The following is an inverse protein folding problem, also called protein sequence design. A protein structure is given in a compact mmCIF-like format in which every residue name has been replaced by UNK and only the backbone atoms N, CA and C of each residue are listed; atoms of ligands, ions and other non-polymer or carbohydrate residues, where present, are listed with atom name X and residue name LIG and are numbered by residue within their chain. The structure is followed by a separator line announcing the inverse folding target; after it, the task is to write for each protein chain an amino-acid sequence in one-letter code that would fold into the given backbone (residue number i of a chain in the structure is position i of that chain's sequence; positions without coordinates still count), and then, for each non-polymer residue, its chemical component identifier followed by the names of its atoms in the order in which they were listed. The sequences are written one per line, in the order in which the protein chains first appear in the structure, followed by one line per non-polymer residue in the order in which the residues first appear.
data_IF_481144913827
#
_entry.id   IF_481144913827
#
_cell.length_a   1.000
_cell.length_b   1.000
_cell.length_c   1.000
_cell.angle_alpha   90.00
_cell.angle_beta   90.00
_cell.angle_gamma   90.00
#
_symmetry.space_group_name_H-M   'P 1'
#
loop_
_entity.id
_entity.type
_entity.pdbx_description
1 polymer ?
#
# COMPACT_ATOMS: atom_id res chain seq x y z
N UNK A 1 -10.30 -27.61 -7.31
CA UNK A 1 -9.69 -26.20 -7.55
C UNK A 1 -11.24 -24.95 -7.03
N UNK A 2 -10.58 -24.48 -5.78
CA UNK A 2 -11.73 -23.54 -5.27
C UNK A 2 -12.08 -22.41 -5.54
N UNK A 3 -12.90 -22.27 -6.51
CA UNK A 3 -13.40 -20.96 -7.20
C UNK A 3 -14.49 -20.45 -5.70
N UNK A 4 -13.92 -20.18 -4.94
CA UNK A 4 -14.63 -19.43 -4.17
C UNK A 4 -14.31 -17.66 -4.73
N UNK A 5 -15.72 -16.94 -4.39
CA UNK A 5 -15.52 -15.38 -5.44
C UNK A 5 -14.50 -14.20 -4.28
N UNK A 6 -13.56 -13.84 -4.35
CA UNK A 6 -12.97 -13.48 -3.69
C UNK A 6 -13.92 -12.31 -2.89
N UNK A 7 -14.32 -12.28 -1.52
CA UNK A 7 -15.20 -11.54 -0.67
C UNK A 7 -14.28 -10.09 -0.65
N UNK A 8 -14.98 -9.25 -1.66
CA UNK A 8 -14.29 -8.30 -1.78
C UNK A 8 -15.38 -6.92 -1.03
N UNK A 9 -15.63 -6.68 0.02
CA UNK A 9 -16.72 -5.20 0.25
C UNK A 9 -16.81 -4.37 -0.09
N UNK A 10 -18.00 -4.04 -1.24
CA UNK A 10 -18.53 -3.23 -2.28
C UNK A 10 -17.90 -1.56 -1.08
N UNK A 11 -17.24 -0.71 -1.88
CA UNK A 11 -16.45 0.51 -1.55
C UNK A 11 -17.33 1.64 -1.04
N UNK A 12 -17.56 1.99 0.11
CA UNK A 12 -17.94 3.41 0.40
C UNK A 12 -17.75 4.30 -0.20
N UNK A 13 -18.71 5.55 -0.42
CA UNK A 13 -18.22 6.95 -1.10
C UNK A 13 -17.18 7.56 -0.58
N UNK A 14 -16.93 7.35 0.92
CA UNK A 14 -15.36 7.71 1.76
C UNK A 14 -14.13 6.85 0.99
N UNK A 15 -14.53 5.67 0.83
CA UNK A 15 -13.34 4.67 0.18
C UNK A 15 -12.73 4.90 -1.00
N UNK A 16 -13.94 5.43 -2.27
CA UNK A 16 -14.31 5.95 -3.63
C UNK A 16 -13.46 7.20 -3.93
N UNK A 17 -13.88 8.15 -3.07
CA UNK A 17 -13.40 9.58 -2.80
C UNK A 17 -11.52 9.03 -2.53
N UNK A 18 -11.48 8.44 -1.25
CA UNK A 18 -9.84 8.39 -1.00
C UNK A 18 -9.33 7.86 -1.66
N UNK A 19 -9.94 6.53 -2.58
CA UNK A 19 -8.84 5.80 -3.59
C UNK A 19 -8.92 6.73 -4.64
N UNK A 20 -9.35 7.39 -5.27
CA UNK A 20 -9.36 8.15 -6.18
C UNK A 20 -7.79 9.08 -5.86
N UNK A 21 -8.11 10.01 -4.90
CA UNK A 21 -7.56 10.69 -4.66
C UNK A 21 -6.30 9.97 -4.58
N UNK A 22 -5.86 9.14 -3.50
CA UNK A 22 -4.59 8.40 -3.44
C UNK A 22 -3.69 7.77 -4.76
N UNK A 23 -4.41 7.41 -6.23
CA UNK A 23 -4.10 7.06 -7.01
C UNK A 23 -3.74 8.33 -7.83
N UNK A 24 -4.44 9.43 -7.47
CA UNK A 24 -4.18 10.53 -8.45
C UNK A 24 -2.98 11.73 -8.13
N UNK A 25 -2.31 12.09 -9.32
CA UNK A 25 -0.97 13.30 -8.78
C UNK A 25 -1.18 14.13 -9.83
N UNK A 26 -0.99 15.78 -9.31
CA UNK A 26 -1.02 15.51 -7.56
C UNK A 26 -2.43 14.97 -7.11
N UNK A 27 -2.39 14.86 -5.81
CA UNK A 27 -3.68 14.67 -5.14
C UNK A 27 -4.82 15.82 -4.76
N UNK A 28 -5.40 15.94 -6.16
CA UNK A 28 -6.00 17.09 -5.87
C UNK A 28 -7.46 16.87 -7.14
N UNK A 29 -8.25 17.05 -6.78
CA UNK A 29 -9.69 16.78 -7.70
C UNK A 29 -10.28 17.74 -7.73
N UNK A 30 -11.07 18.76 -8.70
CA UNK A 30 -12.44 19.10 -8.46
C UNK A 30 -13.39 18.48 -7.67
N UNK A 31 -14.38 18.94 -7.42
CA UNK A 31 -16.23 17.86 -6.90
C UNK A 31 -16.16 17.46 -7.83
N UNK A 32 -16.70 17.89 -9.41
CA UNK A 32 -17.47 17.65 -10.39
C UNK A 32 -16.79 16.49 -10.67
N UNK A 33 -15.36 15.67 -10.95
CA UNK A 33 -14.60 14.52 -11.23
C UNK A 33 -14.88 13.72 -9.99
N UNK A 34 -14.86 14.04 -8.88
CA UNK A 34 -15.22 12.99 -7.74
C UNK A 34 -16.56 12.43 -7.17
N UNK A 35 -17.84 13.44 -8.25
CA UNK A 35 -19.08 13.20 -7.79
C UNK A 35 -18.66 12.09 -9.25
N UNK A 36 -18.65 11.99 -10.51
CA UNK A 36 -18.95 11.26 -11.42
C UNK A 36 -17.77 10.24 -11.38
N UNK A 37 -16.78 10.13 -10.64
CA UNK A 37 -16.52 8.70 -10.09
C UNK A 37 -17.49 8.04 -9.40
N UNK A 38 -18.15 8.68 -8.50
CA UNK A 38 -19.11 8.05 -7.62
C UNK A 38 -19.76 7.63 -7.98
N UNK A 39 -20.52 8.18 -8.66
CA UNK A 39 -21.26 7.70 -10.58
C UNK A 39 -21.17 6.33 -10.43
N UNK A 40 -19.80 6.11 -11.27
CA UNK A 40 -19.70 4.35 -11.71
C UNK A 40 -19.92 3.64 -10.57
N UNK A 41 -19.98 3.94 -9.27
CA UNK A 41 -20.73 2.99 -8.46
C UNK A 41 -21.93 2.98 -7.79
N UNK A 42 -22.78 3.33 -8.81
CA UNK A 42 -24.11 3.99 -8.44
C UNK A 42 -24.20 4.63 -7.16
N UNK A 43 -23.12 5.73 -6.44
CA UNK A 43 -22.92 6.70 -5.60
C UNK A 43 -23.65 7.74 -5.63
N UNK A 44 -25.29 8.15 -5.57
CA UNK A 44 -25.57 8.97 -5.72
C UNK A 44 -24.70 10.55 -4.97
N UNK A 45 -24.76 11.60 -5.98
CA UNK A 45 -23.96 12.84 -5.86
C UNK A 45 -24.13 13.59 -4.06
N UNK A 46 -25.74 13.80 -3.53
CA UNK A 46 -25.75 13.91 -2.50
C UNK A 46 -24.22 12.97 -1.32
N UNK A 47 -24.78 12.03 -1.85
CA UNK A 47 -23.72 10.97 -0.95
C UNK A 47 -22.27 11.32 -0.67
N UNK A 48 -21.80 11.50 -2.18
CA UNK A 48 -20.31 11.84 -2.44
C UNK A 48 -20.04 13.12 -1.61
N UNK A 49 -21.22 13.76 -1.79
CA UNK A 49 -20.51 15.38 -1.38
C UNK A 49 -20.41 15.46 0.59
N UNK A 50 -21.87 14.80 1.27
CA UNK A 50 -21.74 14.37 2.36
C UNK A 50 -20.46 13.36 2.88
N UNK A 51 -19.98 12.36 2.04
CA UNK A 51 -18.51 12.00 2.54
C UNK A 51 -17.46 13.18 2.27
N UNK A 52 -17.33 13.73 1.25
CA UNK A 52 -16.36 14.83 1.28
C UNK A 52 -16.30 15.82 2.27
N UNK A 53 -17.96 16.36 2.85
CA UNK A 53 -17.77 17.41 3.98
C UNK A 53 -16.77 17.06 5.03
N UNK A 54 -17.64 15.46 5.96
CA UNK A 54 -17.11 14.35 6.58
C UNK A 54 -16.25 14.15 6.98
N UNK A 55 -14.81 13.77 5.20
CA UNK A 55 -13.82 13.83 5.41
C UNK A 55 -12.81 15.01 5.75
N UNK A 56 -13.52 16.56 5.37
CA UNK A 56 -12.31 17.79 5.64
C UNK A 56 -13.00 17.63 7.14
N UNK A 57 -13.97 17.30 8.11
CA UNK A 57 -14.24 17.82 9.37
C UNK A 57 -13.24 16.65 10.11
N UNK A 58 -13.11 15.34 9.36
CA UNK A 58 -12.24 14.46 9.87
C UNK A 58 -10.73 14.86 9.89
N UNK A 59 -10.11 15.86 8.96
CA UNK A 59 -9.04 16.25 8.94
C UNK A 59 -8.57 15.30 7.22
N UNK A 60 -9.35 14.62 6.81
CA UNK A 60 -8.66 13.86 5.99
C UNK A 60 -8.19 14.55 4.50
N UNK A 61 -9.25 15.72 4.21
CA UNK A 61 -8.84 16.44 2.70
C UNK A 61 -9.02 17.79 3.34
N UNK A 62 -8.75 18.42 2.52
CA UNK A 62 -8.72 20.01 2.59
C UNK A 62 -9.51 20.69 0.76
N UNK A 63 -10.35 21.55 1.58
CA UNK A 63 -11.53 22.22 0.68
C UNK A 63 -10.66 23.59 -0.09
N UNK A 64 -10.47 23.48 -0.91
CA UNK A 64 -10.19 25.04 -1.72
C UNK A 64 -10.44 25.09 -3.25
N UNK A 65 -11.08 26.25 -3.45
CA UNK A 65 -11.77 27.00 -4.26
C UNK A 65 -12.40 25.62 -5.30
N UNK A 66 -13.52 24.68 -4.88
CA UNK A 66 -13.96 23.79 -5.44
C UNK A 66 -13.33 22.60 -5.60
N UNK A 67 -12.17 22.14 -5.44
CA UNK A 67 -10.99 21.01 -5.03
C UNK A 67 -11.29 20.77 -3.59
N UNK A 68 -11.20 19.23 -3.94
CA UNK A 68 -10.26 18.58 -2.74
C UNK A 68 -8.76 18.15 -2.90
N UNK A 69 -7.87 18.28 -1.72
CA UNK A 69 -7.10 17.94 -1.86
C UNK A 69 -6.62 16.75 -0.41
N UNK A 70 -5.45 15.67 -0.93
CA UNK A 70 -5.24 15.28 0.43
C UNK A 70 -4.77 15.89 1.92
N UNK A 71 -4.77 15.53 3.02
CA UNK A 71 -3.91 16.44 3.63
C UNK A 71 -2.41 15.80 3.84
N UNK A 72 -1.72 16.17 4.63
CA UNK A 72 -0.19 15.95 4.90
C UNK A 72 0.18 14.20 5.52
N UNK A 73 -0.95 14.00 6.65
CA UNK A 73 -1.13 12.20 6.74
C UNK A 73 -1.68 11.31 5.37
N UNK A 74 -2.26 11.70 5.40
CA UNK A 74 -2.56 11.24 3.46
C UNK A 74 -1.67 11.40 2.59
N UNK A 75 -1.00 12.44 2.60
CA UNK A 75 0.52 12.16 1.57
C UNK A 75 1.59 11.21 1.99
N UNK A 76 1.48 10.94 2.87
CA UNK A 76 2.43 10.03 3.75
C UNK A 76 1.96 8.82 3.46
N UNK A 77 0.82 7.99 3.35
CA UNK A 77 0.24 7.05 2.67
C UNK A 77 0.36 7.04 1.48
N UNK A 78 -0.41 7.93 0.80
CA UNK A 78 0.28 7.73 -0.59
C UNK A 78 1.83 7.71 -1.40
N UNK A 79 2.20 8.29 -0.48
CA UNK A 79 4.07 7.93 -1.03
C UNK A 79 4.72 6.23 -0.28
N UNK A 80 3.67 5.52 0.46
CA UNK A 80 3.91 4.67 0.71
C UNK A 80 3.53 3.72 -0.13
N UNK A 81 2.15 3.97 -0.67
CA UNK A 81 1.27 3.11 -2.04
C UNK A 81 2.62 3.07 -3.34
N UNK A 82 3.08 4.07 -3.52
CA UNK A 82 3.51 4.51 -4.94
C UNK A 82 4.94 3.92 -4.65
N UNK A 83 5.68 3.68 -3.42
CA UNK A 83 6.77 3.21 -3.06
C UNK A 83 6.58 1.51 -2.93
N UNK A 84 5.74 0.97 -2.68
CA UNK A 84 4.88 -0.55 -3.02
C UNK A 84 4.74 -0.57 -4.31
N UNK A 85 4.46 0.24 -5.00
CA UNK A 85 4.50 -0.02 -6.94
C UNK A 85 5.42 -0.17 -7.15
N UNK A 86 6.51 1.35 -7.25
CA UNK A 86 7.57 1.40 -7.90
C UNK A 86 8.59 0.86 -6.97
N UNK A 87 9.22 -0.31 -6.23
CA UNK A 87 10.03 -0.45 -4.62
C UNK A 87 11.52 0.38 -5.26
N UNK A 88 12.13 0.91 -4.13
CA UNK A 88 13.74 1.38 -4.51
C UNK A 88 14.34 0.23 -3.83
N UNK A 89 15.10 -0.59 -4.54
CA UNK A 89 15.59 -1.89 -4.37
C UNK A 89 17.10 -1.96 -5.17
N UNK A 90 18.25 -2.63 -4.33
CA UNK A 90 19.45 -2.60 -4.35
C UNK A 90 19.90 -3.77 -4.31
N UNK A 91 20.86 -4.35 -4.99
CA UNK A 91 21.15 -5.66 -5.09
C UNK A 91 22.10 -6.01 -3.71
N UNK A 92 21.39 -7.64 -3.63
CA UNK A 92 21.86 -8.05 -2.23
C UNK A 92 22.50 -9.01 -2.98
N UNK A 93 23.97 -9.08 -1.53
CA UNK A 93 25.16 -9.59 -1.53
C UNK A 93 25.19 -10.33 0.00
N UNK A 94 23.88 -10.92 0.67
CA UNK A 94 23.99 -11.82 1.36
C UNK A 94 24.01 -11.04 2.70
N UNK A 95 24.20 -10.01 2.87
CA UNK A 95 23.91 -9.18 4.06
C UNK A 95 22.50 -8.72 4.39
N UNK A 96 21.66 -8.37 6.30
CA UNK A 96 21.06 -8.58 6.89
C UNK A 96 20.67 -6.98 7.22
N UNK A 97 19.84 -6.40 7.24
CA UNK A 97 19.68 -5.63 9.09
C UNK A 97 19.15 -5.84 9.59
N UNK A 98 19.66 -5.47 11.08
CA UNK A 98 19.35 -6.16 12.19
C UNK A 98 18.86 -4.95 12.81
N UNK A 99 17.87 -4.66 13.73
CA UNK A 99 17.26 -3.94 14.51
C UNK A 99 17.24 -4.57 15.93
N UNK A 100 18.22 -4.46 17.05
CA UNK A 100 17.85 -4.62 18.29
C UNK A 100 17.23 -3.56 19.30
N UNK A 101 16.46 -3.56 19.70
CA UNK A 101 15.94 -2.74 21.14
C UNK A 101 16.72 -2.86 21.99
N UNK A 102 17.18 -1.38 22.65
CA UNK A 102 18.11 -1.10 23.24
C UNK A 102 18.07 -0.23 23.72
N UNK A 103 16.64 0.37 24.19
CA UNK A 103 16.31 1.54 25.07
C UNK A 103 15.62 0.45 26.09
N UNK A 104 16.38 1.58 27.43
CA UNK A 104 16.18 1.23 28.51
C UNK A 104 14.34 1.22 29.13
N UNK A 105 14.34 0.24 30.17
CA UNK A 105 13.02 0.40 31.47
C UNK A 105 11.77 0.03 30.70
N UNK A 106 10.83 0.15 30.89
CA UNK A 106 9.47 -0.38 30.47
C UNK A 106 8.62 0.98 29.68
N UNK A 107 8.86 0.26 28.46
CA UNK A 107 8.55 1.52 27.49
C UNK A 107 7.11 1.73 27.68
N UNK A 108 6.97 3.10 27.32
CA UNK A 108 4.94 3.17 27.16
C UNK A 108 4.32 2.84 26.01
N UNK A 109 3.26 2.09 26.20
CA UNK A 109 2.41 1.41 24.77
C UNK A 109 2.97 2.25 23.55
N UNK A 110 2.52 4.09 23.58
CA UNK A 110 2.81 4.47 22.40
C UNK A 110 3.65 4.44 21.68
N UNK A 111 4.73 4.21 22.56
CA UNK A 111 6.44 4.19 21.98
C UNK A 111 6.46 2.80 20.87
N UNK A 112 5.92 1.39 22.04
CA UNK A 112 6.08 0.17 21.22
C UNK A 112 5.46 0.78 19.83
N UNK A 113 4.40 0.72 20.31
CA UNK A 113 3.06 1.12 18.53
C UNK A 113 4.04 1.60 17.53
N UNK A 114 4.67 2.91 18.07
CA UNK A 114 5.13 3.73 17.06
C UNK A 114 6.37 3.14 16.64
N UNK A 115 7.03 2.36 17.30
CA UNK A 115 8.58 0.94 17.19
C UNK A 115 7.68 0.25 16.17
N UNK A 116 6.53 -0.57 16.76
CA UNK A 116 6.05 -1.93 15.53
C UNK A 116 5.68 -1.34 14.15
N UNK A 117 5.05 -0.29 14.52
CA UNK A 117 4.99 0.92 12.80
C UNK A 117 5.84 0.88 12.03
N UNK A 118 7.01 1.68 12.51
CA UNK A 118 8.27 2.18 12.62
C UNK A 118 8.99 0.90 11.48
N UNK A 119 8.81 -0.50 12.37
CA UNK A 119 9.46 -1.55 11.74
C UNK A 119 8.39 -2.20 10.56
N UNK A 120 7.16 -2.11 10.61
CA UNK A 120 6.68 -2.03 9.42
C UNK A 120 6.33 -1.53 8.16
N UNK A 121 7.02 -0.03 8.37
CA UNK A 121 6.96 0.28 7.23
C UNK A 121 8.36 0.21 6.69
N UNK A 122 9.31 -0.22 7.51
CA UNK A 122 10.68 -0.82 7.33
C UNK A 122 10.70 -2.03 6.53
N UNK A 123 9.75 -2.35 6.35
CA UNK A 123 9.76 -4.21 6.33
C UNK A 123 10.21 -5.15 7.17
N UNK A 124 10.80 -4.95 7.78
CA UNK A 124 11.59 -5.88 9.09
C UNK A 124 10.61 -7.15 9.73
N UNK A 125 11.16 -8.37 9.52
CA UNK A 125 10.20 -9.11 10.44
C UNK A 125 10.72 -9.02 11.97
N UNK A 126 10.34 -9.54 12.88
CA UNK A 126 10.03 -9.77 14.30
C UNK A 126 11.12 -11.39 14.40
N UNK A 127 12.52 -11.65 14.59
CA UNK A 127 12.51 -12.45 14.69
C UNK A 127 12.18 -13.25 15.69
N UNK A 128 11.94 -12.98 17.24
CA UNK A 128 11.54 -12.62 18.41
C UNK A 128 11.11 -11.09 19.08
N UNK A 129 10.82 -11.35 20.03
CA UNK A 129 10.47 -9.56 20.75
C UNK A 129 11.90 -9.04 20.83
N UNK A 130 11.67 -7.84 20.71
CA UNK A 130 12.64 -7.09 19.97
C UNK A 130 14.00 -6.94 19.19
N UNK A 131 13.79 -7.81 18.40
CA UNK A 131 15.10 -8.51 17.92
C UNK A 131 14.44 -8.33 16.37
N UNK A 132 14.50 -7.24 15.32
CA UNK A 132 13.77 -7.10 13.77
C UNK A 132 15.08 -7.81 13.12
N UNK A 133 14.72 -7.93 11.88
CA UNK A 133 15.39 -8.44 10.79
C UNK A 133 15.03 -8.27 9.29
N UNK A 134 15.44 -7.97 8.47
CA UNK A 134 15.42 -8.44 6.67
C UNK A 134 16.50 -8.62 6.15
N UNK A 135 16.71 -8.70 4.80
CA UNK A 135 17.46 -8.50 3.63
C UNK A 135 18.03 -7.47 3.56
N UNK A 136 19.36 -6.63 3.74
CA UNK A 136 19.32 -5.67 3.18
C UNK A 136 19.52 -5.12 1.71
N UNK A 137 18.51 -4.81 1.03
CA UNK A 137 18.39 -4.52 -0.10
C UNK A 137 17.37 -3.52 -0.61
N UNK A 138 16.76 -2.89 0.36
CA UNK A 138 16.52 -1.72 0.72
C UNK A 138 16.76 -0.14 0.61
N UNK A 139 16.98 0.65 -0.18
CA UNK A 139 17.55 1.98 0.10
C UNK A 139 16.66 2.61 0.47
N UNK A 140 16.61 3.40 1.80
CA UNK A 140 15.84 4.08 2.38
C UNK A 140 15.97 4.55 3.83
N UNK A 141 15.72 5.81 4.36
CA UNK A 141 15.91 6.47 5.54
C UNK A 141 15.13 5.74 6.49
N UNK A 142 16.06 5.50 7.86
CA UNK A 142 15.39 4.81 9.20
C UNK A 142 14.54 6.28 9.63
N UNK A 143 13.13 5.56 9.91
CA UNK A 143 12.24 6.78 11.07
C UNK A 143 12.73 6.74 12.46
N UNK A 144 12.30 8.16 12.66
CA UNK A 144 12.86 8.59 13.94
C UNK A 144 12.72 7.72 15.39
N UNK A 145 11.71 6.87 15.36
CA UNK A 145 11.24 6.31 16.56
C UNK A 145 12.01 4.53 15.86
N UNK A 146 12.97 4.65 15.18
CA UNK A 146 13.43 3.32 14.87
C UNK A 146 15.09 3.31 15.64
N UNK A 147 15.18 4.61 14.92
CA UNK A 147 16.82 5.09 15.61
C UNK A 147 17.11 5.17 16.88
N UNK A 148 15.82 5.97 17.48
CA UNK A 148 15.69 6.18 18.47
C UNK A 148 15.62 4.70 20.21
N UNK A 149 15.52 3.91 19.08
CA UNK A 149 15.12 2.73 20.36
C UNK A 149 15.43 1.68 20.02
N UNK A 150 16.45 1.80 19.11
CA UNK A 150 17.14 0.47 18.37
C UNK A 150 18.86 0.82 18.16
N UNK A 151 19.69 -0.40 18.37
CA UNK A 151 20.68 -0.56 17.76
C UNK A 151 20.79 -1.57 16.80
N UNK A 152 21.22 -0.43 15.87
CA UNK A 152 21.32 -1.53 14.05
C UNK A 152 22.92 -2.68 13.63
N UNK A 153 22.67 -3.09 13.22
CA UNK A 153 23.64 -3.87 12.80
C UNK A 153 23.23 -4.32 11.61
N UNK A 154 24.28 -4.49 10.89
CA UNK A 154 24.42 -5.20 9.19
C UNK A 154 25.52 -6.68 9.53
N UNK A 155 24.91 -7.43 8.95
CA UNK A 155 25.49 -9.45 9.10
C UNK A 155 24.50 -10.11 8.12
N UNK A 156 25.36 -10.81 8.28
CA UNK A 156 24.91 -12.45 7.62
C UNK A 156 24.69 -13.41 8.62
N UNK A 157 23.42 -14.19 8.12
CA UNK A 157 22.81 -15.25 9.47
C UNK A 157 23.83 -16.41 9.09
N UNK A 158 24.00 -17.59 10.10
CA UNK A 158 24.90 -18.63 9.76
C UNK A 158 23.84 -19.53 9.65
N UNK A 159 22.23 -19.64 9.29
CA UNK A 159 21.18 -20.53 9.00
C UNK A 159 21.39 -19.87 7.58
N UNK A 160 20.50 -21.00 6.68
CA UNK A 160 20.34 -20.56 5.67
C UNK A 160 18.86 -19.55 5.24
N UNK A 161 20.03 -18.73 4.94
CA UNK A 161 18.58 -17.45 4.20
C UNK A 161 17.35 -17.49 3.87
N UNK A 162 17.22 -18.66 2.64
CA UNK A 162 15.82 -18.88 2.29
C UNK A 162 14.83 -19.66 3.38
N UNK A 163 15.51 -20.30 4.29
CA UNK A 163 15.05 -20.94 5.15
C UNK A 163 14.35 -20.07 6.38
N UNK A 164 15.40 -19.05 6.98
CA UNK A 164 15.07 -17.93 7.85
C UNK A 164 14.15 -17.05 7.09
N UNK A 165 13.89 -16.62 5.68
CA UNK A 165 12.91 -15.49 4.86
C UNK A 165 11.67 -16.15 5.37
N UNK A 166 11.89 -17.67 4.88
CA UNK A 166 10.18 -18.34 4.79
C UNK A 166 9.83 -18.52 6.28
N UNK A 167 10.63 -18.43 7.19
CA UNK A 167 10.06 -18.37 8.84
C UNK A 167 9.79 -17.23 9.26
N UNK A 168 10.09 -16.39 8.76
CA UNK A 168 9.44 -14.27 8.76
C UNK A 168 8.49 -14.35 8.35
N UNK A 169 8.42 -14.67 6.68
CA UNK A 169 7.67 -14.15 6.05
C UNK A 169 6.25 -15.47 5.76
N UNK A 170 5.11 -14.85 5.76
CA UNK A 170 4.36 -16.13 5.18
C UNK A 170 4.48 -16.04 3.52
N UNK A 171 5.33 -16.35 2.72
CA UNK A 171 5.61 -16.19 1.03
C UNK A 171 4.45 -16.77 0.66
N UNK A 172 4.29 -17.68 0.82
CA UNK A 172 3.46 -18.84 -0.08
C UNK A 172 2.00 -18.53 -0.14
N UNK A 173 0.94 -17.85 1.46
CA UNK A 173 0.09 -17.08 1.67
C UNK A 173 0.03 -15.88 0.75
N UNK A 174 1.06 -15.13 0.89
CA UNK A 174 0.98 -14.17 -0.01
C UNK A 174 0.93 -14.03 -1.60
N UNK A 175 1.68 -15.51 -2.20
CA UNK A 175 1.80 -15.21 -3.36
C UNK A 175 0.42 -16.10 -3.92
N UNK A 176 -0.12 -16.72 -2.87
CA UNK A 176 -1.54 -17.46 -3.64
C UNK A 176 -2.59 -16.00 -3.76
N UNK A 177 -2.39 -15.29 -2.54
CA UNK A 177 -3.33 -14.35 -2.30
C UNK A 177 -2.89 -13.57 -3.82
N UNK A 178 -1.87 -12.80 -4.42
CA UNK A 178 -1.35 -12.39 -5.35
C UNK A 178 -1.91 -12.77 -6.67
N UNK A 179 -1.82 -14.30 -6.90
CA UNK A 179 -2.46 -15.06 -7.68
C UNK A 179 -4.20 -14.85 -7.97
N UNK A 180 -4.58 -15.14 -6.74
CA UNK A 180 -6.13 -14.58 -6.89
C UNK A 180 -6.71 -13.43 -7.00
N UNK A 181 -5.94 -12.15 -6.65
CA UNK A 181 -6.10 -10.92 -7.07
C UNK A 181 -6.06 -10.84 -8.64
N UNK A 182 -4.70 -11.29 -9.20
CA UNK A 182 -4.72 -11.44 -10.53
C UNK A 182 -5.50 -11.44 -10.95
N UNK A 183 -6.18 -12.88 -10.92
CA UNK A 183 -7.30 -13.65 -11.75
C UNK A 183 -8.58 -12.63 -11.26
N UNK A 184 -8.57 -12.41 -10.58
CA UNK A 184 -9.89 -11.28 -10.19
C UNK A 184 -9.79 -10.29 -11.12
N UNK A 185 -8.65 -9.41 -11.27
CA UNK A 185 -8.49 -7.82 -12.05
C UNK A 185 -8.86 -8.77 -13.42
N UNK A 186 -8.08 -9.61 -13.96
CA UNK A 186 -8.56 -10.06 -15.29
C UNK A 186 -10.14 -10.59 -15.47
N UNK A 187 -10.71 -10.84 -14.28
CA UNK A 187 -12.16 -11.29 -14.79
C UNK A 187 -13.42 -10.11 -14.76
N UNK A 188 -12.54 -9.00 -14.02
CA UNK A 188 -13.56 -8.11 -13.56
C UNK A 188 -13.69 -6.95 -14.96
N UNK A 189 -15.15 -6.96 -15.60
CA UNK A 189 -15.47 -6.08 -16.67
C UNK A 189 -15.93 -4.86 -16.32
N UNK A 190 -16.84 -4.62 -15.19
CA UNK A 190 -17.14 -3.64 -14.99
C UNK A 190 -16.31 -2.41 -14.20
N UNK A 191 -16.59 -1.12 -14.52
CA UNK A 191 -15.29 -0.42 -13.87
C UNK A 191 -15.35 -0.23 -12.56
N UNK A 192 -16.68 -0.59 -11.83
CA UNK A 192 -16.42 -0.66 -10.19
C UNK A 192 -15.34 -2.26 -9.32
N UNK A 193 -15.93 -2.89 -10.12
CA UNK A 193 -15.51 -3.89 -10.27
C UNK A 193 -14.00 -4.40 -9.76
N UNK A 194 -13.63 -3.47 -11.32
CA UNK A 194 -12.02 -3.30 -11.72
C UNK A 194 -11.68 -2.52 -10.28
N UNK A 195 -12.11 -1.67 -10.13
CA UNK A 195 -11.87 -0.29 -9.01
C UNK A 195 -11.65 -1.04 -8.01
N UNK A 196 -12.87 -2.07 -6.97
CA UNK A 196 -12.60 -2.48 -6.06
C UNK A 196 -11.78 -3.92 -5.94
N UNK A 197 -11.52 -4.24 -6.99
CA UNK A 197 -9.95 -5.33 -7.20
C UNK A 197 -8.72 -4.68 -7.26
N UNK A 198 -9.04 -3.49 -8.13
CA UNK A 198 -7.20 -2.88 -7.86
C UNK A 198 -7.18 -2.14 -6.20
N UNK A 199 -8.20 -1.72 -5.65
CA UNK A 199 -7.88 -1.29 -4.42
C UNK A 199 -7.49 -2.24 -3.44
N UNK A 200 -7.94 -3.90 -3.58
CA UNK A 200 -7.51 -4.77 -2.92
C UNK A 200 -6.04 -5.05 -3.39
N UNK A 201 -5.97 -5.13 -4.75
CA UNK A 201 -4.25 -5.22 -5.35
C UNK A 201 -3.40 -4.49 -4.11
N UNK A 202 -3.46 -2.92 -4.55
CA UNK A 202 -2.71 -2.14 -4.06
C UNK A 202 -2.89 -1.88 -1.92
N UNK A 203 -3.87 -2.49 -1.97
CA UNK A 203 -3.75 -3.20 -0.17
C UNK A 203 -2.72 -4.63 0.05
N UNK A 204 -2.35 -4.86 -0.61
CA UNK A 204 -1.51 -6.57 -0.79
C UNK A 204 0.33 -6.18 -1.18
N UNK A 205 -0.55 -5.41 -2.25
CA UNK A 205 1.63 -4.77 -2.49
C UNK A 205 2.26 -3.40 -1.66
N UNK A 206 1.25 -3.19 -0.55
CA UNK A 206 1.66 -2.89 1.30
C UNK A 206 2.18 -3.81 1.68
N UNK A 207 1.86 -5.06 1.57
CA UNK A 207 2.31 -6.52 2.58
C UNK A 207 3.44 -7.03 1.51
N UNK A 208 3.88 -6.88 0.47
CA UNK A 208 4.78 -7.19 -0.13
C UNK A 208 6.27 -7.29 0.70
N UNK A 209 6.94 -8.36 1.38
CA UNK A 209 8.20 -8.21 1.86
C UNK A 209 9.20 -7.48 1.04
N UNK A 210 9.14 -7.42 0.15
CA UNK A 210 10.58 -7.02 -1.18
C UNK A 210 11.26 -7.49 -0.71
N UNK A 211 11.97 -8.98 -0.34
CA UNK A 211 12.72 -9.30 -0.63
C UNK A 211 13.96 -9.94 -2.18
N UNK A 212 14.74 -9.99 -1.71
CA UNK A 212 15.53 -10.24 -3.68
C UNK A 212 15.01 -11.73 -3.64
N UNK A 213 15.07 -11.80 -5.24
CA UNK A 213 14.79 -13.07 -5.39
C UNK A 213 15.69 -14.05 -5.24
N UNK A 214 16.36 -14.52 -4.82
CA UNK A 214 17.13 -15.84 -3.85
C UNK A 214 16.34 -16.08 -2.62
N UNK A 215 15.73 -15.19 -2.86
CA UNK A 215 15.52 -15.77 -1.20
C UNK A 215 13.20 -15.56 -1.10
N UNK A 216 12.89 -15.61 -2.41
CA UNK A 216 11.50 -15.81 -2.73
C UNK A 216 11.46 -17.10 -3.27
N UNK A 217 10.28 -17.77 -3.19
CA UNK A 217 9.79 -18.73 -3.97
C UNK A 217 9.60 -18.63 -5.46
N UNK A 218 10.07 -19.63 -6.25
CA UNK A 218 9.84 -19.81 -8.17
C UNK A 218 8.48 -19.05 -8.21
N UNK A 219 8.69 -18.52 -9.78
CA UNK A 219 7.36 -17.35 -10.24
C UNK A 219 7.17 -16.74 -8.90
N UNK A 220 7.42 -15.85 -8.72
CA UNK A 220 7.08 -15.33 -7.39
C UNK A 220 6.31 -14.30 -7.91
N UNK A 221 4.96 -13.83 -7.85
CA UNK A 221 4.08 -13.04 -8.56
C UNK A 221 3.92 -11.44 -8.67
N UNK A 222 4.87 -11.23 -7.67
CA UNK A 222 5.03 -9.09 -6.92
C UNK A 222 4.74 -8.73 -8.51
N UNK A 223 5.74 -8.85 -9.21
CA UNK A 223 6.06 -7.72 -10.66
C UNK A 223 4.71 -7.96 -11.70
N UNK A 224 4.35 -9.09 -11.41
CA UNK A 224 3.16 -9.17 -12.20
C UNK A 224 2.02 -8.61 -11.77
N UNK A 225 1.34 -8.49 -10.36
CA UNK A 225 0.45 -7.79 -9.85
C UNK A 225 1.38 -6.33 -9.79
N UNK A 226 2.13 -5.75 -9.72
CA UNK A 226 2.53 -4.66 -10.06
C UNK A 226 2.34 -4.25 -11.12
N UNK A 227 2.47 -4.90 -12.74
CA UNK A 227 2.50 -4.33 -13.77
C UNK A 227 1.06 -4.34 -14.09
N UNK A 228 0.16 -5.20 -13.82
CA UNK A 228 -1.41 -5.30 -13.88
C UNK A 228 -1.99 -3.86 -12.71
N UNK A 229 -1.56 -4.00 -11.97
CA UNK A 229 -1.49 -2.60 -11.37
C UNK A 229 -1.89 -1.47 -11.76
N UNK A 230 -0.77 -1.01 -12.74
CA UNK A 230 0.27 -0.05 -13.26
C UNK A 230 -1.05 -0.16 -14.53
N UNK A 231 -1.00 -1.26 -15.11
CA UNK A 231 -1.71 -0.94 -16.16
C UNK A 231 -3.39 -0.34 -16.12
N UNK A 232 -4.01 -0.73 -14.90
CA UNK A 232 -5.22 -0.44 -14.49
C UNK A 232 -5.54 1.16 -14.07
N UNK A 233 -4.32 1.54 -13.57
CA UNK A 233 -4.45 2.57 -12.96
C UNK A 233 -4.14 3.64 -13.86
N UNK A 234 -3.10 3.16 -14.85
CA UNK A 234 -2.89 4.21 -16.75
C UNK A 234 -4.66 4.18 -17.21
N UNK A 235 -5.25 3.22 -17.80
CA UNK A 235 -6.85 3.17 -18.09
C UNK A 235 -8.01 3.97 -17.06
N UNK A 236 -7.57 4.12 -15.77
CA UNK A 236 -8.33 4.88 -15.13
C UNK A 236 -8.10 6.08 -14.98
N UNK A 237 -6.80 6.37 -15.48
CA UNK A 237 -6.08 7.97 -15.46
C UNK A 237 -6.74 9.17 -16.83
N UNK A 238 -6.70 7.66 -17.67
CA UNK A 238 -7.34 8.63 -18.57
C UNK A 238 -8.89 8.91 -18.77
N UNK A 239 -9.65 8.19 -17.80
CA UNK A 239 -11.33 8.01 -17.57
C UNK A 239 -10.98 9.42 -16.83
N UNK A 240 -10.38 9.60 -15.92
CA UNK A 240 -10.49 10.74 -14.88
C UNK A 240 -10.07 12.19 -15.27
N UNK A 241 -9.66 11.74 -16.15
CA UNK A 241 -9.03 12.61 -17.28
C UNK A 241 -10.02 13.62 -18.22
N UNK A 242 -10.59 12.63 -18.51
CA UNK A 242 -11.68 12.90 -20.08
C UNK A 242 -13.31 13.71 -18.95
N UNK A 243 -12.98 13.05 -17.26
CA UNK A 243 -14.05 13.55 -16.72
C UNK A 243 -13.38 15.14 -16.19
N UNK A 244 -12.39 15.39 -16.47
CA UNK A 244 -11.94 16.68 -16.09
C UNK A 244 -11.82 17.62 -17.24
N UNK A 245 -12.13 16.87 -18.61
CA UNK A 245 -11.98 17.87 -19.59
C UNK A 245 -13.02 18.89 -19.81
N UNK A 246 -13.14 20.19 -19.95
CA UNK A 246 -13.98 20.62 -20.14
C UNK A 246 -15.55 20.41 -20.70
N UNK A 247 -16.63 20.17 -20.73
CA UNK A 247 -17.33 19.36 -21.19
C UNK A 247 -17.70 20.40 -22.60
N UNK A 248 -18.31 20.12 -23.86
CA UNK A 248 -18.48 21.00 -24.51
C UNK A 248 -20.18 21.26 -24.29
N UNK A 249 -20.31 22.66 -23.50
CA UNK A 249 -21.52 22.85 -23.53
C UNK A 249 -22.73 23.27 -24.40
#
# INVERSE_FOLDING_TARGET
MNDAPLALRPLTARSVVLSTLLGHHPPRLPVRALVRVGELFGIAEGTVRVALSRMVAAGDLRQHAGSYALTTRLLARQARQDESRAPRTRPWHGAWEIAVVTADGSRPPAERTALRQAMAALRLAELREGSWLRPANLDRPRPAAATAQCTWFTGAPDADPAALARSLWDLDGWATRARELLAALDRAEAPADRFTVAAAVLRHLLTDPLLPAPLLPDAWPGAALRSRYDAFEAEFRERLQHFLAPGDG
#
